data_IF_352706229118
#
_entry.id   IF_352706229118
#
_cell.length_a   1.000
_cell.length_b   1.000
_cell.length_c   1.000
_cell.angle_alpha   90.00
_cell.angle_beta   90.00
_cell.angle_gamma   90.00
#
_symmetry.space_group_name_H-M   'P 1'
#
loop_
_entity.id
_entity.type
_entity.pdbx_description
1 polymer ?
#
# COMPACT_ATOMS: atom_id res chain seq x y z
N UNK A 1 -37.81 11.80 28.00
CA UNK A 1 -38.01 10.70 26.27
C UNK A 1 -37.59 11.41 24.94
N UNK A 2 -37.98 12.64 24.91
CA UNK A 2 -37.66 13.06 23.48
C UNK A 2 -36.14 12.80 23.53
N UNK A 3 -35.40 13.35 23.90
CA UNK A 3 -34.06 13.63 23.90
C UNK A 3 -33.17 12.42 23.96
N UNK A 4 -33.72 10.90 24.21
CA UNK A 4 -33.23 9.54 24.44
C UNK A 4 -33.30 8.99 23.17
N UNK A 5 -34.89 9.57 21.98
CA UNK A 5 -34.46 8.74 20.90
C UNK A 5 -33.67 9.53 19.39
N UNK A 6 -33.09 11.14 20.17
CA UNK A 6 -32.61 11.32 18.98
C UNK A 6 -31.34 11.21 19.13
N UNK A 7 -30.47 10.74 20.15
CA UNK A 7 -29.29 9.89 20.15
C UNK A 7 -28.80 8.35 20.28
N UNK A 8 -30.28 7.96 19.76
CA UNK A 8 -29.36 6.25 19.32
C UNK A 8 -29.84 6.21 17.80
N UNK A 9 -30.59 6.72 17.20
CA UNK A 9 -30.11 7.50 15.69
C UNK A 9 -29.16 7.05 15.01
N UNK A 10 -27.99 8.13 15.80
CA UNK A 10 -27.31 8.63 15.04
C UNK A 10 -25.80 8.91 15.31
N UNK A 11 -25.56 7.44 16.22
CA UNK A 11 -24.45 7.34 16.20
C UNK A 11 -23.50 6.37 15.20
N UNK A 12 -22.65 6.34 15.22
CA UNK A 12 -22.21 6.17 13.68
C UNK A 12 -21.78 4.92 13.99
N UNK A 13 -22.54 3.57 12.97
CA UNK A 13 -22.48 2.18 13.75
C UNK A 13 -21.12 1.68 12.64
N UNK A 14 -20.23 1.48 13.74
CA UNK A 14 -18.77 1.08 13.15
C UNK A 14 -19.02 -0.26 12.36
N UNK A 15 -19.87 -1.56 12.47
CA UNK A 15 -20.05 -2.29 12.10
C UNK A 15 -21.28 -2.65 10.73
N UNK A 16 -21.85 -1.40 10.56
CA UNK A 16 -22.77 -1.69 9.18
C UNK A 16 -21.74 -2.16 7.70
N UNK A 17 -22.48 -2.66 7.08
CA UNK A 17 -21.61 -3.36 5.66
C UNK A 17 -22.06 -2.24 5.02
N UNK A 18 -20.25 -1.71 3.96
CA UNK A 18 -20.91 -0.73 3.15
C UNK A 18 -22.15 -0.65 2.05
N UNK A 19 -22.83 0.05 1.69
CA UNK A 19 -23.37 -0.10 0.80
C UNK A 19 -23.11 -0.54 -0.37
N UNK A 20 -23.95 -1.16 -1.48
CA UNK A 20 -23.46 -1.78 -2.96
C UNK A 20 -23.15 -0.19 -3.46
N UNK A 21 -22.00 -0.34 -3.73
CA UNK A 21 -21.58 1.05 -4.83
C UNK A 21 -19.83 1.62 -4.18
N UNK A 22 -19.64 1.85 -2.88
CA UNK A 22 -18.73 2.84 -2.47
C UNK A 22 -17.19 2.01 -2.67
N UNK A 23 -17.43 0.62 -3.47
CA UNK A 23 -15.87 0.81 -3.62
C UNK A 23 -15.05 1.08 -4.38
N UNK A 24 -15.92 2.09 -5.44
CA UNK A 24 -15.51 2.81 -6.25
C UNK A 24 -14.73 4.52 -6.14
N UNK A 25 -15.77 4.79 -5.04
CA UNK A 25 -15.14 5.99 -4.29
C UNK A 25 -14.14 6.37 -3.85
N UNK A 26 -13.41 5.75 -3.02
CA UNK A 26 -12.14 6.21 -2.72
C UNK A 26 -10.89 6.20 -3.42
N UNK A 27 -10.80 5.51 -4.77
CA UNK A 27 -9.54 5.62 -5.25
C UNK A 27 -9.89 7.01 -6.27
N UNK A 28 -10.94 6.79 -6.48
CA UNK A 28 -11.20 8.31 -7.78
C UNK A 28 -11.01 9.91 -7.00
N UNK A 29 -12.04 9.33 -5.75
CA UNK A 29 -11.74 10.51 -4.79
C UNK A 29 -10.63 11.03 -4.36
N UNK A 30 -9.74 10.30 -4.43
CA UNK A 30 -7.97 10.45 -4.15
C UNK A 30 -7.29 11.41 -5.21
N UNK A 31 -7.94 10.66 -6.45
CA UNK A 31 -7.26 11.39 -7.62
C UNK A 31 -7.80 12.55 -8.30
N UNK A 32 -8.89 12.88 -7.72
CA UNK A 32 -9.71 14.16 -8.26
C UNK A 32 -8.41 15.40 -7.22
N UNK A 33 -8.20 14.72 -6.35
CA UNK A 33 -7.67 15.80 -5.19
C UNK A 33 -5.68 15.46 -5.81
N UNK A 34 -5.22 14.45 -6.16
CA UNK A 34 -3.70 15.00 -7.09
C UNK A 34 -3.73 15.60 -8.27
N UNK A 35 -5.08 15.73 -9.12
CA UNK A 35 -5.00 16.57 -10.26
C UNK A 35 -5.06 17.69 -9.70
N UNK A 36 -4.06 18.92 -10.21
CA UNK A 36 -4.18 20.36 -9.72
C UNK A 36 -4.80 21.11 -10.75
N UNK A 37 -5.85 22.12 -9.87
CA UNK A 37 -6.82 22.82 -10.04
C UNK A 37 -5.90 23.78 -11.46
N UNK A 38 -7.25 24.49 -12.43
CA UNK A 38 -6.52 25.09 -13.63
C UNK A 38 -5.89 26.14 -13.03
N UNK A 39 -4.99 26.48 -12.70
CA UNK A 39 -3.87 27.86 -12.42
C UNK A 39 -2.57 27.53 -11.93
N UNK A 40 -1.94 26.07 -11.38
CA UNK A 40 -0.99 26.19 -10.86
C UNK A 40 -0.32 25.60 -12.02
N UNK A 41 0.20 25.88 -13.32
CA UNK A 41 1.13 25.14 -14.00
C UNK A 41 2.38 24.40 -13.59
N UNK A 42 2.85 24.77 -12.71
CA UNK A 42 4.24 24.67 -11.77
C UNK A 42 4.17 22.81 -11.23
N UNK A 43 2.17 22.56 -10.76
CA UNK A 43 2.23 21.57 -10.16
C UNK A 43 1.88 20.68 -10.81
N UNK A 44 1.44 20.57 -12.24
CA UNK A 44 0.81 20.02 -13.52
C UNK A 44 2.15 19.79 -14.16
N UNK A 45 3.01 20.48 -14.46
CA UNK A 45 4.67 20.01 -14.68
C UNK A 45 5.41 19.41 -13.87
N UNK A 46 5.08 19.40 -12.66
CA UNK A 46 5.52 18.34 -11.34
C UNK A 46 5.17 17.07 -11.78
N UNK A 47 3.85 17.18 -11.45
CA UNK A 47 3.20 15.44 -11.63
C UNK A 47 3.62 14.95 -13.10
N UNK A 48 3.43 16.06 -14.34
CA UNK A 48 4.14 14.96 -15.91
C UNK A 48 5.41 14.74 -15.57
N UNK A 49 6.10 15.41 -15.19
CA UNK A 49 7.50 14.89 -15.08
C UNK A 49 7.84 14.11 -13.87
N UNK A 50 7.13 13.61 -12.66
CA UNK A 50 6.94 12.87 -11.87
C UNK A 50 7.07 11.71 -12.73
N UNK A 51 5.23 11.65 -13.17
CA UNK A 51 5.03 10.46 -14.61
C UNK A 51 6.35 9.94 -14.76
N UNK A 52 6.80 10.93 -15.93
CA UNK A 52 8.10 10.42 -16.80
C UNK A 52 8.59 9.83 -16.48
N UNK A 53 9.82 10.57 -15.55
CA UNK A 53 10.29 10.29 -14.22
C UNK A 53 10.12 8.53 -14.24
N UNK A 54 9.25 8.19 -13.48
CA UNK A 54 8.64 6.77 -12.99
C UNK A 54 8.54 5.89 -14.70
N UNK A 55 8.41 6.32 -15.63
CA UNK A 55 8.47 5.57 -17.03
C UNK A 55 10.00 5.44 -17.30
N UNK A 56 10.96 6.66 -17.56
CA UNK A 56 12.08 6.39 -18.08
C UNK A 56 12.50 5.57 -16.89
N UNK A 57 12.44 5.68 -15.30
CA UNK A 57 13.35 4.89 -14.18
C UNK A 57 12.73 2.70 -14.85
N UNK A 58 11.91 2.82 -14.68
CA UNK A 58 11.29 1.53 -15.12
C UNK A 58 11.57 0.73 -16.55
N UNK A 59 11.62 1.96 -17.52
CA UNK A 59 12.44 0.98 -18.54
C UNK A 59 13.72 1.00 -18.43
N UNK A 60 14.22 2.12 -17.94
CA UNK A 60 16.15 1.61 -17.49
C UNK A 60 16.32 0.52 -16.53
N UNK A 61 15.37 0.37 -15.64
CA UNK A 61 15.92 -1.02 -14.79
C UNK A 61 15.58 -1.98 -15.21
N UNK A 62 14.17 -2.46 -15.93
CA UNK A 62 13.77 -3.26 -17.09
C UNK A 62 15.25 -3.85 -17.87
N UNK A 63 15.76 -2.84 -18.44
CA UNK A 63 17.23 -2.96 -19.31
C UNK A 63 18.80 -3.02 -18.63
N UNK A 64 18.69 -3.30 -17.33
CA UNK A 64 20.27 -3.41 -16.47
C UNK A 64 20.63 -5.48 -16.93
N UNK A 65 19.52 -5.95 -17.05
CA UNK A 65 19.88 -7.53 -17.11
C UNK A 65 20.37 -7.27 -18.22
N UNK A 66 20.28 -7.17 -19.05
CA UNK A 66 20.43 -7.37 -20.37
C UNK A 66 21.97 -6.23 -21.00
N UNK A 67 22.45 -4.88 -20.09
CA UNK A 67 23.78 -4.66 -19.91
C UNK A 67 24.56 -5.79 -19.39
N UNK A 68 23.91 -6.60 -18.54
CA UNK A 68 25.21 -7.33 -17.35
C UNK A 68 24.88 -8.67 -18.27
N UNK A 69 24.20 -9.25 -19.34
CA UNK A 69 24.26 -10.24 -20.69
C UNK A 69 25.28 -10.14 -21.39
N UNK A 70 25.76 -8.40 -21.78
CA UNK A 70 26.40 -8.16 -22.74
C UNK A 70 27.59 -7.98 -22.44
N UNK A 71 27.85 -7.93 -21.00
CA UNK A 71 29.15 -8.04 -20.05
C UNK A 71 29.35 -9.24 -19.92
N UNK A 72 28.63 -10.31 -19.89
CA UNK A 72 29.16 -11.55 -19.55
C UNK A 72 29.42 -12.48 -20.82
N UNK A 73 28.66 -12.22 -21.96
CA UNK A 73 28.60 -12.80 -23.55
C UNK A 73 30.44 -12.14 -23.87
N UNK A 74 30.70 -10.85 -23.61
CA UNK A 74 32.02 -10.45 -23.94
C UNK A 74 33.05 -11.11 -23.29
N UNK A 75 32.80 -11.76 -22.09
CA UNK A 75 33.90 -12.47 -20.88
C UNK A 75 33.96 -13.62 -21.74
N UNK A 76 32.71 -14.19 -21.60
CA UNK A 76 32.70 -16.00 -22.28
C UNK A 76 32.95 -16.02 -24.30
N UNK A 77 32.83 -15.24 -24.94
CA UNK A 77 33.03 -15.35 -26.37
C UNK A 77 34.41 -15.11 -26.31
N UNK A 78 35.26 -14.29 -25.22
CA UNK A 78 36.62 -13.64 -25.37
C UNK A 78 37.64 -13.60 -26.71
N UNK A 79 36.29 -12.46 -27.29
CA UNK A 79 36.26 -11.87 -28.42
C UNK A 79 36.94 -10.32 -28.29
N UNK A 80 36.67 -9.81 -27.06
CA UNK A 80 36.10 -8.78 -26.61
C UNK A 80 37.80 -8.23 -25.90
N UNK A 81 38.15 -7.42 -25.80
CA UNK A 81 39.32 -6.91 -25.14
C UNK A 81 39.38 -6.86 -23.65
N UNK A 82 40.31 -6.73 -22.71
CA UNK A 82 39.76 -7.41 -21.40
C UNK A 82 38.97 -5.86 -20.69
N UNK A 83 39.57 -4.49 -21.08
CA UNK A 83 39.11 -3.31 -20.99
C UNK A 83 37.61 -3.19 -21.11
N UNK A 84 37.41 -3.33 -22.14
CA UNK A 84 35.98 -3.65 -23.01
C UNK A 84 34.89 -4.15 -22.11
N UNK A 85 35.55 -5.75 -21.26
CA UNK A 85 34.59 -5.90 -20.58
C UNK A 85 34.46 -5.65 -19.07
N UNK A 86 35.73 -5.41 -18.49
CA UNK A 86 35.97 -4.84 -17.34
C UNK A 86 35.21 -3.55 -17.55
N UNK A 87 34.43 -2.39 -18.78
CA UNK A 87 34.32 -1.35 -18.73
C UNK A 87 32.62 -1.44 -18.24
N UNK A 88 32.18 -2.69 -19.46
CA UNK A 88 30.58 -3.17 -19.59
C UNK A 88 30.15 -3.59 -18.18
N UNK A 89 31.20 -4.53 -17.28
CA UNK A 89 30.73 -4.29 -15.60
C UNK A 89 30.15 -3.36 -15.07
N UNK A 90 31.18 -2.36 -15.31
CA UNK A 90 31.23 -1.17 -14.57
C UNK A 90 30.14 -0.12 -14.97
N UNK A 91 29.62 -0.10 -16.16
CA UNK A 91 28.70 0.79 -16.43
C UNK A 91 27.54 -0.84 -16.41
N UNK A 92 26.99 -1.31 -15.98
CA UNK A 92 26.19 -2.50 -15.30
C UNK A 92 26.01 -1.64 -13.73
N UNK A 93 27.12 -1.77 -12.86
CA UNK A 93 26.90 -0.80 -11.12
C UNK A 93 26.59 0.50 -11.48
N UNK A 94 26.85 1.45 -12.47
CA UNK A 94 26.69 2.57 -12.93
C UNK A 94 25.41 2.92 -12.88
N UNK A 95 24.29 1.84 -13.85
CA UNK A 95 23.38 1.78 -14.88
C UNK A 95 22.30 1.53 -13.25
N UNK A 96 22.55 0.72 -12.35
CA UNK A 96 22.09 0.73 -10.99
C UNK A 96 21.93 1.83 -10.17
N UNK A 97 23.25 2.76 -9.81
CA UNK A 97 23.34 3.98 -9.02
C UNK A 97 22.30 5.17 -9.79
N UNK A 98 22.20 5.29 -11.25
CA UNK A 98 21.67 5.62 -12.27
C UNK A 98 20.20 5.70 -11.67
N UNK A 99 19.84 4.39 -12.05
CA UNK A 99 18.22 3.83 -11.54
C UNK A 99 17.56 4.48 -10.04
N UNK A 100 18.48 4.41 -8.93
CA UNK A 100 18.35 5.03 -7.78
C UNK A 100 18.07 6.25 -7.57
N UNK A 101 18.71 6.94 -8.43
CA UNK A 101 19.06 8.41 -8.73
C UNK A 101 17.57 8.64 -9.44
N UNK A 102 17.24 8.17 -10.50
CA UNK A 102 16.14 8.67 -11.02
C UNK A 102 14.59 8.43 -10.08
N UNK A 103 14.76 7.05 -9.51
CA UNK A 103 13.68 7.10 -8.09
C UNK A 103 13.42 7.71 -7.18
N UNK A 104 14.30 8.50 -6.68
CA UNK A 104 14.74 9.25 -5.42
C UNK A 104 13.79 10.42 -6.31
N UNK A 105 15.10 10.69 -7.25
CA UNK A 105 14.62 12.16 -8.33
C UNK A 105 12.87 12.31 -8.18
N UNK A 106 12.40 11.28 -8.81
CA UNK A 106 10.74 11.25 -8.88
C UNK A 106 10.02 10.83 -7.50
N UNK A 107 10.66 10.66 -6.28
CA UNK A 107 9.49 11.18 -5.03
C UNK A 107 9.54 12.50 -4.50
N UNK A 108 11.13 13.31 -4.79
CA UNK A 108 11.00 14.62 -4.51
C UNK A 108 10.09 15.21 -5.29
N UNK A 109 10.01 15.44 -6.51
CA UNK A 109 9.36 15.57 -7.43
C UNK A 109 7.91 15.93 -6.86
N UNK A 110 7.40 14.67 -6.58
CA UNK A 110 5.72 14.24 -6.21
C UNK A 110 5.62 14.43 -4.80
N UNK A 111 6.65 14.75 -4.29
CA UNK A 111 6.20 14.74 -2.84
C UNK A 111 5.57 16.01 -2.30
N UNK A 112 6.21 17.20 -2.99
CA UNK A 112 5.25 18.98 -2.68
C UNK A 112 3.46 18.52 -3.42
N UNK A 113 3.80 17.99 -4.41
CA UNK A 113 2.31 17.64 -5.27
C UNK A 113 1.49 17.05 -4.19
N UNK A 114 2.09 15.62 -3.55
CA UNK A 114 1.36 14.98 -2.82
C UNK A 114 0.67 15.61 -1.53
N UNK A 115 1.78 16.55 -0.86
CA UNK A 115 1.82 17.72 0.29
C UNK A 115 0.94 18.64 0.23
N UNK A 116 0.59 19.31 -0.98
CA UNK A 116 -0.37 20.03 -1.47
C UNK A 116 -1.92 19.82 -1.41
N UNK A 117 -2.22 18.44 -2.44
CA UNK A 117 -3.05 17.76 -2.45
C UNK A 117 -3.93 17.15 -0.97
N UNK A 118 -3.30 16.68 -0.22
CA UNK A 118 -3.26 16.66 1.42
C UNK A 118 -3.63 17.81 1.84
N UNK A 119 -2.79 18.91 1.69
CA UNK A 119 -3.39 20.40 2.53
C UNK A 119 -4.45 20.94 2.29
N UNK A 120 -4.83 20.67 0.61
CA UNK A 120 -6.54 21.16 0.61
C UNK A 120 -7.39 20.50 0.86
N UNK A 121 -7.07 18.79 1.01
CA UNK A 121 -8.22 18.38 1.51
C UNK A 121 -8.50 18.64 2.85
N UNK A 122 -7.79 18.44 3.68
CA UNK A 122 -7.96 18.81 4.57
C UNK A 122 -8.14 20.16 5.44
N UNK A 123 -7.94 21.30 4.17
CA UNK A 123 -8.47 22.49 4.87
C UNK A 123 -10.25 22.29 4.08
N UNK A 124 -10.44 21.50 3.30
CA UNK A 124 -12.47 21.46 2.49
C UNK A 124 -12.93 20.78 3.45
N UNK A 125 -12.30 19.47 4.25
CA UNK A 125 -12.50 18.78 5.11
C UNK A 125 -12.93 20.25 6.30
N UNK A 126 -12.02 20.67 6.76
CA UNK A 126 -11.90 21.81 8.06
C UNK A 126 -13.26 22.23 8.01
N UNK A 127 -13.01 23.06 6.89
CA UNK A 127 -14.30 24.34 5.87
C UNK A 127 -15.58 23.42 6.29
N UNK A 128 -15.61 22.34 5.46
CA UNK A 128 -17.12 21.73 5.83
C UNK A 128 -17.80 21.36 7.24
N UNK A 129 -17.02 20.72 7.84
CA UNK A 129 -17.20 20.52 9.38
C UNK A 129 -17.24 21.94 10.00
N UNK A 130 -16.86 23.18 9.58
CA UNK A 130 -17.05 24.24 10.48
C UNK A 130 -18.47 25.17 9.89
N UNK A 131 -19.10 24.28 8.62
CA UNK A 131 -20.55 24.38 8.31
C UNK A 131 -21.10 23.63 8.72
N UNK A 132 -21.30 22.68 9.59
CA UNK A 132 -22.32 21.86 10.23
C UNK A 132 -22.93 22.19 10.78
N UNK A 133 -24.37 22.09 11.23
CA UNK A 133 -24.82 22.75 12.15
C UNK A 133 -24.18 22.70 13.81
N UNK A 134 -24.49 23.73 14.64
CA UNK A 134 -23.94 24.04 16.14
C UNK A 134 -24.37 22.45 17.15
N UNK A 135 -25.68 22.80 16.63
CA UNK A 135 -26.66 21.58 17.58
C UNK A 135 -26.09 20.32 17.48
N UNK A 136 -25.92 19.92 16.21
CA UNK A 136 -25.05 18.92 16.05
C UNK A 136 -23.69 18.29 16.19
N UNK A 137 -22.67 19.66 15.95
CA UNK A 137 -21.58 19.84 16.84
C UNK A 137 -21.71 19.50 18.18
N UNK A 138 -22.37 20.17 18.73
CA UNK A 138 -22.18 20.32 20.22
C UNK A 138 -22.69 18.96 20.88
N UNK A 139 -23.69 18.09 20.23
CA UNK A 139 -24.53 16.89 20.50
C UNK A 139 -23.00 15.71 20.11
N UNK A 140 -21.69 16.23 19.52
CA UNK A 140 -20.60 15.01 19.39
C UNK A 140 -19.95 15.32 20.37
N UNK A 141 -19.31 14.03 20.69
CA UNK A 141 -17.86 14.34 21.48
C UNK A 141 -16.56 14.58 20.49
N UNK A 142 -15.87 16.30 20.58
CA UNK A 142 -15.05 16.52 20.49
C UNK A 142 -13.86 15.58 20.40
N UNK A 143 -13.52 14.70 21.10
CA UNK A 143 -12.23 13.87 21.20
C UNK A 143 -12.95 12.73 19.97
N UNK A 144 -14.24 12.02 19.72
CA UNK A 144 -14.75 10.99 18.30
C UNK A 144 -14.10 12.02 17.01
N UNK A 145 -14.74 13.47 17.17
CA UNK A 145 -14.79 14.24 16.10
C UNK A 145 -12.87 14.13 15.71
N UNK A 146 -12.20 14.60 16.49
CA UNK A 146 -10.93 14.82 16.55
C UNK A 146 -10.55 13.72 15.92
N UNK A 147 -10.42 12.35 16.50
CA UNK A 147 -10.11 11.00 16.22
C UNK A 147 -10.64 10.87 14.30
N UNK A 148 -11.72 10.97 14.33
CA UNK A 148 -12.19 10.79 12.75
C UNK A 148 -11.72 11.94 11.73
N UNK A 149 -10.70 12.70 12.15
CA UNK A 149 -9.95 13.92 11.07
C UNK A 149 -8.96 13.39 11.04
N UNK A 150 -8.82 12.89 12.29
CA UNK A 150 -6.78 12.57 12.59
C UNK A 150 -6.84 10.99 11.34
N UNK A 151 -7.79 10.21 11.69
CA UNK A 151 -7.77 8.94 10.47
C UNK A 151 -8.08 9.23 9.38
N UNK A 152 -8.73 10.11 9.19
CA UNK A 152 -9.24 10.41 7.70
C UNK A 152 -8.06 11.25 7.10
N UNK A 153 -7.33 11.59 7.47
CA UNK A 153 -6.03 12.55 7.07
C UNK A 153 -5.02 11.11 6.95
N UNK A 154 -4.86 10.57 7.63
CA UNK A 154 -3.91 9.28 7.44
C UNK A 154 -4.12 8.31 6.46
N UNK A 155 -5.86 8.40 6.38
CA UNK A 155 -6.04 7.48 5.08
C UNK A 155 -5.86 7.94 3.63
N UNK A 156 -5.84 9.63 3.61
CA UNK A 156 -5.61 10.06 2.45
C UNK A 156 -4.20 9.72 1.80
N UNK A 157 -3.08 10.51 3.28
CA UNK A 157 -2.24 10.49 2.64
C UNK A 157 -1.57 9.15 2.58
N UNK A 158 -1.96 7.76 2.91
CA UNK A 158 -1.57 6.50 2.22
C UNK A 158 -2.20 6.37 0.92
N UNK A 159 -3.52 6.82 1.13
CA UNK A 159 -4.24 6.31 -0.35
C UNK A 159 -3.10 7.06 -0.98
N UNK A 160 -2.75 8.43 -1.10
CA UNK A 160 -2.12 8.80 -2.44
C UNK A 160 -0.67 8.27 -2.30
N UNK A 161 -0.13 8.21 -1.43
CA UNK A 161 1.58 7.15 -1.50
C UNK A 161 1.25 5.59 -1.72
N UNK A 162 0.50 5.30 -1.72
CA UNK A 162 0.20 3.79 -2.64
C UNK A 162 -0.27 3.45 -3.79
N UNK A 163 -0.96 4.25 -4.28
CA UNK A 163 -1.63 4.37 -5.63
C UNK A 163 0.30 5.11 -6.68
N UNK A 164 0.28 6.62 -6.34
CA UNK A 164 1.44 6.56 -6.75
C UNK A 164 2.83 5.80 -6.83
N UNK A 165 3.29 5.40 -5.64
CA UNK A 165 4.38 5.04 -5.04
C UNK A 165 4.46 3.52 -5.60
N UNK A 166 3.68 2.45 -5.15
CA UNK A 166 3.69 1.38 -4.83
C UNK A 166 3.10 0.20 -6.10
N UNK A 167 1.40 0.50 -6.37
CA UNK A 167 0.53 -0.37 -7.37
C UNK A 167 1.04 0.45 -8.99
N UNK A 168 0.87 1.92 -9.21
CA UNK A 168 1.63 2.13 -10.68
C UNK A 168 2.96 1.73 -11.07
N UNK A 169 3.86 1.87 -10.21
CA UNK A 169 4.68 1.18 -10.62
C UNK A 169 5.10 -0.08 -10.78
N UNK A 170 4.33 -0.57 -10.06
CA UNK A 170 4.38 -2.44 -9.82
C UNK A 170 4.11 -2.96 -10.94
N UNK A 171 2.81 -2.20 -11.14
CA UNK A 171 2.10 -3.14 -12.29
C UNK A 171 2.94 -2.40 -14.11
N UNK A 172 3.63 -1.35 -13.93
CA UNK A 172 4.26 -1.21 -14.78
C UNK A 172 5.27 -1.97 -15.16
N UNK A 173 6.27 -2.44 -14.14
CA UNK A 173 7.67 -3.15 -14.08
C UNK A 173 7.08 -5.03 -14.18
N UNK A 174 6.25 -4.65 -13.85
CA UNK A 174 5.76 -6.27 -14.10
C UNK A 174 5.59 -6.34 -15.42
N UNK A 175 4.21 -5.76 -16.00
CA UNK A 175 4.03 -5.42 -17.59
C UNK A 175 5.33 -5.68 -18.97
N UNK A 176 6.48 -4.43 -18.24
CA UNK A 176 7.31 -3.99 -18.73
C UNK A 176 8.28 -5.73 -18.86
N UNK A 177 8.71 -6.40 -17.86
CA UNK A 177 9.50 -7.67 -17.82
C UNK A 177 8.67 -8.28 -18.47
N UNK A 178 7.57 -8.88 -18.65
CA UNK A 178 6.72 -9.88 -18.83
C UNK A 178 6.48 -9.78 -20.77
N UNK A 179 5.92 -8.69 -20.82
CA UNK A 179 6.30 -8.01 -22.35
C UNK A 179 7.84 -8.26 -23.30
N UNK A 180 8.94 -7.97 -22.25
CA UNK A 180 10.08 -7.94 -22.43
C UNK A 180 10.57 -9.64 -23.03
N UNK A 181 9.84 -10.55 -22.19
CA UNK A 181 10.99 -11.89 -21.99
C UNK A 181 9.76 -12.43 -22.93
N UNK A 182 8.46 -12.44 -23.22
CA UNK A 182 8.09 -12.83 -24.33
C UNK A 182 8.15 -12.13 -25.58
N UNK A 183 8.53 -11.06 -25.87
CA UNK A 183 8.91 -10.41 -27.19
C UNK A 183 10.05 -11.51 -27.28
N UNK A 184 11.51 -11.50 -26.44
CA UNK A 184 12.57 -11.84 -26.64
C UNK A 184 12.81 -13.09 -26.73
N UNK A 185 12.11 -13.90 -26.19
CA UNK A 185 12.19 -15.02 -25.82
C UNK A 185 11.38 -16.42 -25.95
N UNK A 186 10.19 -15.91 -26.36
CA UNK A 186 9.17 -16.47 -27.04
C UNK A 186 7.84 -17.38 -25.28
N UNK A 187 7.11 -17.82 -26.16
CA UNK A 187 5.67 -18.07 -25.58
C UNK A 187 6.24 -18.63 -24.62
N UNK A 188 7.01 -19.44 -24.56
CA UNK A 188 6.96 -20.63 -23.70
C UNK A 188 7.98 -20.05 -21.91
N UNK A 189 8.71 -18.92 -22.66
CA UNK A 189 9.14 -18.14 -21.15
C UNK A 189 8.17 -16.70 -20.82
N UNK A 190 7.10 -16.70 -21.65
CA UNK A 190 6.09 -15.53 -20.94
C UNK A 190 5.18 -16.66 -20.33
N UNK A 191 5.04 -17.59 -20.87
CA UNK A 191 3.97 -18.73 -19.98
C UNK A 191 4.19 -19.32 -18.90
N UNK A 192 5.43 -19.35 -18.80
CA UNK A 192 6.54 -19.62 -16.96
C UNK A 192 6.44 -17.98 -16.54
N UNK A 193 6.39 -17.11 -16.71
CA UNK A 193 6.76 -16.07 -15.49
C UNK A 193 5.05 -15.59 -15.44
N UNK A 194 4.10 -15.42 -16.47
CA UNK A 194 3.11 -15.32 -16.40
C UNK A 194 2.00 -16.46 -15.02
N UNK A 195 2.35 -17.98 -15.26
CA UNK A 195 2.23 -18.69 -14.32
C UNK A 195 2.69 -18.55 -13.02
N UNK A 196 4.30 -18.25 -13.01
CA UNK A 196 4.71 -17.81 -11.95
C UNK A 196 4.12 -16.41 -10.95
N UNK A 197 4.35 -15.73 -11.38
CA UNK A 197 3.36 -14.66 -11.42
C UNK A 197 2.26 -14.93 -10.24
N UNK A 198 1.22 -14.83 -11.74
CA UNK A 198 -0.58 -15.43 -11.22
C UNK A 198 -0.27 -16.50 -9.96
N UNK A 199 0.24 -17.47 -9.65
CA UNK A 199 0.36 -18.21 -8.81
C UNK A 199 0.80 -17.84 -7.30
N UNK A 200 2.02 -16.33 -7.36
CA UNK A 200 2.29 -16.08 -6.25
C UNK A 200 1.33 -15.03 -5.81
N UNK A 201 0.84 -14.05 -6.73
CA UNK A 201 -0.63 -13.12 -6.61
C UNK A 201 -1.49 -13.79 -6.05
N UNK A 202 -2.12 -14.89 -6.55
CA UNK A 202 -3.06 -15.99 -5.98
C UNK A 202 -2.86 -16.54 -4.57
N UNK A 203 -1.70 -16.64 -4.47
CA UNK A 203 -1.31 -17.29 -3.11
C UNK A 203 -1.85 -15.83 -2.08
N UNK A 204 -1.06 -14.91 -2.47
CA UNK A 204 -0.63 -13.82 -1.63
C UNK A 204 -2.39 -13.30 -1.13
N UNK A 205 -3.10 -12.90 -2.30
CA UNK A 205 -4.69 -12.36 -2.42
C UNK A 205 -5.33 -13.74 -1.13
N UNK A 206 -5.13 -15.04 -1.49
CA UNK A 206 -5.73 -16.38 -0.69
C UNK A 206 -5.23 -15.96 1.08
N UNK A 207 -4.27 -15.79 1.26
CA UNK A 207 -3.68 -15.97 2.63
C UNK A 207 -4.10 -14.46 3.27
N UNK A 208 -3.91 -13.64 2.28
CA UNK A 208 -4.24 -11.93 2.91
C UNK A 208 -5.78 -11.73 3.35
N UNK A 209 -6.55 -12.64 2.83
CA UNK A 209 -7.93 -12.54 2.91
C UNK A 209 -8.42 -13.27 4.29
N UNK A 210 -7.28 -14.29 4.80
CA UNK A 210 -7.83 -15.06 5.89
C UNK A 210 -7.02 -14.17 7.35
N UNK A 211 -5.74 -13.32 6.58
CA UNK A 211 -5.03 -12.57 7.77
C UNK A 211 -6.12 -11.58 8.00
N UNK A 212 -6.96 -10.95 7.58
CA UNK A 212 -8.09 -9.56 7.41
C UNK A 212 -9.09 -9.98 9.25
N UNK A 213 -9.40 -11.27 8.66
CA UNK A 213 -9.96 -11.58 9.87
C UNK A 213 -9.62 -11.66 11.30
N UNK A 214 -8.39 -12.46 11.28
CA UNK A 214 -7.43 -12.49 12.34
C UNK A 214 -6.91 -11.30 12.82
N UNK A 215 -6.29 -9.96 11.96
CA UNK A 215 -6.47 -8.67 12.36
C UNK A 215 -7.52 -7.81 13.39
N UNK A 216 -8.38 -8.61 12.44
CA UNK A 216 -10.19 -7.82 13.37
C UNK A 216 -10.35 -8.34 14.33
N UNK A 217 -9.73 -9.88 15.02
CA UNK A 217 -9.86 -9.96 16.35
C UNK A 217 -8.65 -9.91 17.25
N UNK A 218 -7.06 -9.13 16.74
CA UNK A 218 -6.36 -8.57 17.57
C UNK A 218 -6.64 -7.49 18.16
N UNK A 219 -7.46 -6.42 16.59
CA UNK A 219 -7.66 -5.55 17.15
C UNK A 219 -8.54 -5.23 18.42
N UNK A 220 -9.81 -6.02 18.17
CA UNK A 220 -11.01 -6.53 19.12
C UNK A 220 -10.00 -6.98 20.55
N UNK A 221 -9.49 -7.34 20.56
CA UNK A 221 -9.13 -7.82 22.00
C UNK A 221 -7.70 -7.24 22.41
N UNK A 222 -7.02 -6.22 21.30
CA UNK A 222 -6.28 -4.82 22.00
C UNK A 222 -7.40 -4.02 22.64
N UNK A 223 -8.79 -3.24 22.17
CA UNK A 223 -9.79 -2.49 22.77
C UNK A 223 -10.11 -3.09 24.16
N UNK A 224 -10.08 -4.20 24.19
CA UNK A 224 -10.97 -4.99 25.36
C UNK A 224 -9.74 -5.07 26.64
N UNK A 225 -8.30 -5.22 25.96
CA UNK A 225 -7.19 -4.96 27.14
C UNK A 225 -6.92 -3.63 27.62
N UNK A 226 -7.19 -2.49 26.60
CA UNK A 226 -6.88 -0.77 27.09
C UNK A 226 -8.54 -0.41 27.88
N UNK A 227 -9.22 -1.30 27.64
CA UNK A 227 -10.66 -1.00 28.64
C UNK A 227 -10.20 -1.26 29.94
N UNK A 228 -10.23 -2.89 30.18
CA UNK A 228 -10.03 -3.60 31.32
C UNK A 228 -8.67 -2.38 32.26
N UNK A 229 -7.59 -2.44 31.38
CA UNK A 229 -6.83 -1.72 32.21
C UNK A 229 -7.12 -0.06 32.74
N UNK A 230 -7.27 0.76 31.42
CA UNK A 230 -8.63 1.80 31.84
C UNK A 230 -9.64 1.92 33.25
N UNK A 231 -10.29 0.66 32.90
CA UNK A 231 -11.26 0.75 34.26
C UNK A 231 -10.54 0.03 35.78
N UNK A 232 -9.57 -0.66 35.29
CA UNK A 232 -8.50 -0.91 36.52
C UNK A 232 -7.99 0.82 37.77
N UNK A 233 -7.55 1.24 36.64
CA UNK A 233 -6.81 2.11 37.37
C UNK A 233 -7.97 3.25 37.52
N UNK A 234 -9.23 3.45 36.65
CA UNK A 234 -10.17 4.83 37.41
C UNK A 234 -10.56 4.21 38.31
N UNK A 235 -10.64 3.02 38.96
CA UNK A 235 -11.32 2.39 39.71
C UNK A 235 -10.60 1.94 40.90
N UNK A 236 -9.19 2.36 41.08
CA UNK A 236 -8.15 1.65 41.92
C UNK A 236 -7.98 2.02 43.53
N UNK A 237 -9.00 2.78 43.89
CA UNK A 237 -9.68 2.77 45.37
C UNK A 237 -10.65 2.25 45.62
N UNK A 238 -11.62 1.56 44.66
CA UNK A 238 -12.71 0.94 44.97
C UNK A 238 -11.86 -0.83 44.99
N UNK A 239 -10.70 -1.53 44.22
CA UNK A 239 -10.00 -2.26 44.00
C UNK A 239 -9.14 -2.94 45.36
N UNK A 240 -8.39 -1.47 45.92
CA UNK A 240 -7.93 -1.58 46.66
C UNK A 240 -9.02 -1.84 48.36
N UNK A 241 -9.76 -1.22 48.35
CA UNK A 241 -10.85 -1.15 49.28
C UNK A 241 -11.05 -2.32 49.85
N UNK A 242 -11.38 -3.06 48.76
CA UNK A 242 -11.85 -4.48 48.71
C UNK A 242 -10.76 -5.49 48.53
N UNK A 243 -9.79 -5.30 48.68
CA UNK A 243 -8.33 -6.42 48.69
C UNK A 243 -8.35 -6.88 47.08
N UNK A 244 -8.70 -6.53 46.33
CA UNK A 244 -9.09 -7.07 44.87
C UNK A 244 -8.32 -7.25 43.83
N UNK A 245 -6.93 -7.11 43.95
CA UNK A 245 -5.92 -6.78 43.05
C UNK A 245 -5.57 -7.81 42.48
N UNK A 246 -5.59 -8.91 43.33
CA UNK A 246 -5.44 -10.04 42.47
C UNK A 246 -6.20 -10.99 41.47
N UNK A 247 -7.37 -10.46 41.47
CA UNK A 247 -8.89 -10.81 40.77
C UNK A 247 -8.68 -9.85 40.12
N UNK A 248 -8.11 -8.41 39.67
CA UNK A 248 -8.20 -7.77 38.43
C UNK A 248 -6.78 -8.18 37.46
N UNK A 249 -5.81 -8.57 38.37
CA UNK A 249 -4.58 -8.74 37.71
C UNK A 249 -4.70 -10.09 36.91
N UNK A 250 -5.50 -11.27 37.41
CA UNK A 250 -5.71 -12.69 36.69
C UNK A 250 -6.63 -12.35 35.60
N UNK A 251 -7.89 -11.52 35.91
CA UNK A 251 -8.81 -10.99 34.72
C UNK A 251 -7.85 -10.05 33.91
N UNK A 252 -7.04 -9.46 33.59
CA UNK A 252 -6.03 -9.13 32.67
C UNK A 252 -5.07 -9.25 32.19
N UNK A 253 -4.68 -10.76 32.80
CA UNK A 253 -3.96 -12.29 32.14
C UNK A 253 -4.45 -12.76 31.56
N UNK A 254 -5.85 -13.36 31.28
CA UNK A 254 -6.77 -13.92 30.80
C UNK A 254 -6.91 -13.46 29.24
N UNK A 255 -6.79 -12.15 29.66
CA UNK A 255 -7.08 -11.36 28.16
C UNK A 255 -5.84 -11.09 27.67
N UNK A 256 -4.55 -11.02 28.05
CA UNK A 256 -3.17 -10.94 27.68
C UNK A 256 -2.96 -12.42 26.89
N UNK A 257 -3.27 -13.50 27.54
CA UNK A 257 -2.96 -14.66 26.86
C UNK A 257 -4.12 -15.42 25.80
N UNK A 258 -5.44 -14.73 25.89
CA UNK A 258 -5.88 -14.07 24.58
C UNK A 258 -5.28 -13.24 23.21
N UNK A 259 -4.87 -12.42 23.75
CA UNK A 259 -3.97 -11.85 23.01
C UNK A 259 -2.91 -12.58 22.48
N UNK A 260 -1.74 -13.25 23.07
CA UNK A 260 -0.91 -13.87 22.75
C UNK A 260 -1.07 -15.08 21.48
N UNK A 261 -2.45 -15.95 22.09
CA UNK A 261 -2.76 -16.69 20.87
C UNK A 261 -2.71 -16.03 19.25
N UNK A 262 -3.74 -15.00 19.49
CA UNK A 262 -3.79 -14.34 18.34
C UNK A 262 -2.79 -13.43 17.94
N UNK A 263 -1.39 -13.31 18.39
CA UNK A 263 -0.28 -12.70 17.86
C UNK A 263 0.62 -13.54 17.32
N UNK A 264 -0.01 -15.05 18.04
CA UNK A 264 1.30 -16.12 17.49
C UNK A 264 0.53 -16.69 15.93
N UNK A 265 -0.60 -16.71 16.15
CA UNK A 265 -1.66 -17.03 15.12
C UNK A 265 -1.35 -16.43 13.84
N UNK A 266 -1.01 -14.61 14.22
CA UNK A 266 -0.83 -13.61 12.65
C UNK A 266 0.47 -14.17 12.52
N UNK A 267 1.34 -14.18 13.34
CA UNK A 267 2.96 -14.33 13.00
C UNK A 267 2.66 -16.22 12.11
N UNK A 268 2.46 -16.94 12.63
CA UNK A 268 1.86 -17.94 11.61
C UNK A 268 1.60 -18.26 10.36
N UNK A 269 0.30 -16.63 10.44
CA UNK A 269 0.24 -16.21 9.03
C UNK A 269 0.99 -15.92 8.00
N UNK A 270 1.43 -14.83 8.31
CA UNK A 270 2.68 -14.26 7.71
C UNK A 270 3.32 -15.39 7.27
N UNK A 271 3.91 -16.16 8.20
CA UNK A 271 5.15 -17.02 8.20
C UNK A 271 4.80 -17.88 6.69
N UNK A 272 3.66 -18.24 6.53
CA UNK A 272 2.51 -19.28 5.69
C UNK A 272 2.41 -18.38 4.65
N UNK A 273 2.33 -17.09 4.23
CA UNK A 273 2.54 -16.44 3.37
C UNK A 273 3.75 -15.94 2.73
N UNK A 274 4.86 -15.87 3.84
CA UNK A 274 5.96 -15.77 3.18
C UNK A 274 7.02 -17.26 2.22
N UNK A 275 6.21 -18.20 3.21
CA UNK A 275 6.70 -19.42 2.44
C UNK A 275 6.15 -19.90 1.11
N UNK A 276 4.73 -19.51 1.16
CA UNK A 276 4.12 -20.23 -0.22
C UNK A 276 4.57 -19.26 -0.85
N UNK A 277 5.01 -17.41 -0.94
CA UNK A 277 5.57 -16.63 -2.10
C UNK A 277 6.27 -17.64 -2.14
N UNK A 278 7.51 -17.60 -1.87
CA UNK A 278 8.83 -18.29 -1.74
C UNK A 278 9.12 -19.59 -2.71
N UNK A 279 8.00 -20.69 -2.39
CA UNK A 279 8.08 -21.57 -2.74
C UNK A 279 7.10 -21.21 -4.58
N UNK A 280 6.55 -20.55 -4.29
CA UNK A 280 5.90 -20.18 -6.05
C UNK A 280 6.72 -19.34 -6.72
N UNK A 281 7.68 -18.65 -6.31
CA UNK A 281 8.94 -17.58 -6.84
C UNK A 281 10.04 -18.46 -7.18
N UNK A 282 10.71 -19.24 -5.93
CA UNK A 282 11.51 -20.05 -6.30
C UNK A 282 11.53 -21.37 -7.91
N UNK A 283 10.31 -22.15 -6.94
CA UNK A 283 9.32 -23.16 -7.83
C UNK A 283 9.64 -22.48 -9.57
N UNK A 284 8.92 -21.44 -9.64
CA UNK A 284 8.97 -20.65 -11.14
C UNK A 284 10.11 -20.48 -11.54
N UNK A 285 10.99 -19.85 -10.93
CA UNK A 285 12.61 -19.69 -11.33
C UNK A 285 13.39 -20.75 -11.45
N UNK A 286 13.02 -22.29 -11.21
CA UNK A 286 13.56 -23.22 -11.30
C UNK A 286 13.22 -24.04 -12.76
N UNK A 287 12.00 -23.84 -12.59
CA UNK A 287 11.18 -24.19 -14.12
C UNK A 287 12.41 -23.27 -15.05
N UNK A 288 11.86 -22.15 -14.97
CA UNK A 288 12.61 -20.91 -15.99
C UNK A 288 14.23 -21.37 -16.51
N UNK A 289 14.57 -21.75 -15.53
CA UNK A 289 16.27 -21.85 -15.33
C UNK A 289 16.53 -23.52 -16.06
N UNK A 290 15.58 -24.16 -16.21
CA UNK A 290 15.68 -25.44 -16.82
C UNK A 290 15.11 -24.92 -18.41
N UNK A 291 14.34 -24.33 -18.49
CA UNK A 291 14.14 -23.84 -19.70
C UNK A 291 15.23 -23.42 -20.54
N UNK A 292 15.78 -22.38 -19.76
CA UNK A 292 17.07 -22.07 -19.98
C UNK A 292 18.15 -22.85 -20.88
N UNK A 293 18.73 -23.57 -19.65
CA UNK A 293 20.18 -24.68 -19.75
C UNK A 293 19.20 -25.47 -20.93
N UNK A 294 18.23 -26.17 -21.67
CA UNK A 294 17.69 -26.91 -22.95
C UNK A 294 18.01 -25.94 -23.84
N UNK A 295 17.36 -24.67 -23.68
CA UNK A 295 18.14 -23.66 -25.18
C UNK A 295 19.41 -23.09 -24.88
N UNK A 296 19.91 -23.27 -24.04
CA UNK A 296 21.29 -22.95 -23.86
C UNK A 296 22.35 -24.19 -24.85
N UNK A 297 21.68 -25.45 -23.88
CA UNK A 297 22.29 -26.65 -24.88
C UNK A 297 22.47 -26.77 -26.07
N UNK A 298 21.36 -26.17 -26.42
CA UNK A 298 20.61 -26.73 -28.33
C UNK A 298 21.53 -25.36 -29.02
N UNK A 299 22.41 -24.40 -28.35
CA UNK A 299 22.96 -22.91 -28.82
C UNK A 299 21.50 -22.26 -29.40
N UNK A 300 20.23 -22.18 -28.79
CA UNK A 300 19.22 -21.28 -29.55
C UNK A 300 19.67 -20.10 -28.46
N UNK A 301 20.05 -20.19 -27.32
CA UNK A 301 20.11 -18.97 -26.26
C UNK A 301 21.65 -19.08 -25.90
N UNK A 302 22.19 -17.90 -25.39
CA UNK A 302 23.39 -17.57 -24.90
C UNK A 302 23.16 -17.19 -23.06
N UNK A 303 24.65 -18.12 -22.84
CA UNK A 303 24.65 -18.21 -21.14
C UNK A 303 24.34 -16.68 -20.52
N UNK A 304 24.39 -15.51 -21.11
CA UNK A 304 24.47 -14.15 -20.48
C UNK A 304 22.80 -14.03 -21.11
N UNK A 305 22.08 -14.54 -21.71
CA UNK A 305 20.50 -14.56 -22.19
C UNK A 305 19.95 -15.28 -20.54
N UNK A 306 20.61 -16.55 -20.16
CA UNK A 306 20.02 -16.93 -19.04
C UNK A 306 20.12 -16.23 -17.48
N UNK A 307 21.15 -15.70 -17.63
CA UNK A 307 21.46 -14.41 -16.60
C UNK A 307 20.59 -13.71 -16.97
N UNK A 308 20.36 -12.83 -18.14
CA UNK A 308 19.45 -11.77 -18.20
C UNK A 308 18.07 -12.05 -17.71
N UNK A 309 17.28 -13.54 -17.94
CA UNK A 309 16.38 -13.82 -17.78
C UNK A 309 16.20 -14.35 -16.20
N UNK A 310 17.55 -14.66 -15.88
CA UNK A 310 17.10 -14.66 -13.96
C UNK A 310 17.37 -13.49 -13.45
N UNK A 311 17.86 -12.41 -13.46
CA UNK A 311 17.85 -10.67 -13.20
C UNK A 311 16.44 -10.38 -13.48
N UNK A 312 16.09 -10.65 -14.89
CA UNK A 312 14.67 -9.75 -14.80
C UNK A 312 13.61 -10.76 -14.30
N UNK A 313 13.57 -12.13 -13.49
CA UNK A 313 12.71 -12.17 -12.80
C UNK A 313 12.80 -12.00 -11.30
N UNK A 314 14.29 -12.47 -10.64
CA UNK A 314 14.88 -11.47 -9.19
C UNK A 314 14.31 -10.02 -8.86
N UNK A 315 14.11 -8.94 -10.43
CA UNK A 315 13.74 -7.87 -9.63
C UNK A 315 12.65 -7.95 -10.03
N UNK A 316 11.72 -8.56 -9.69
CA UNK A 316 10.21 -8.56 -9.77
C UNK A 316 9.73 -9.35 -8.68
N UNK A 317 10.71 -9.92 -7.69
CA UNK A 317 10.70 -10.37 -6.37
C UNK A 317 9.96 -9.68 -5.07
N UNK A 318 10.64 -8.56 -5.36
CA UNK A 318 10.66 -7.15 -4.23
C UNK A 318 9.19 -6.94 -4.65
N UNK A 319 9.20 -6.22 -5.48
CA UNK A 319 7.34 -5.64 -5.64
C UNK A 319 6.44 -6.64 -5.53
N UNK A 320 6.95 -7.54 -5.59
CA UNK A 320 5.64 -8.66 -6.09
C UNK A 320 4.75 -9.02 -4.48
N UNK A 321 6.29 -9.15 -3.67
CA UNK A 321 6.30 -9.43 -2.26
C UNK A 321 5.52 -8.44 -1.24
N UNK A 322 5.59 -6.68 -1.81
CA UNK A 322 4.93 -5.90 -1.44
C UNK A 322 3.81 -5.79 -1.47
N UNK A 323 3.01 -6.38 -2.39
CA UNK A 323 1.90 -6.47 -2.84
C UNK A 323 0.89 -6.76 -1.81
N UNK A 324 0.60 -8.14 -1.14
CA UNK A 324 -0.10 -8.07 0.15
C UNK A 324 0.29 -7.34 1.22
N UNK A 325 1.09 -6.23 1.63
CA UNK A 325 1.27 -5.65 2.37
C UNK A 325 0.81 -4.28 2.03
N UNK A 326 0.92 -4.01 0.86
CA UNK A 326 -0.01 -2.85 -0.04
C UNK A 326 -1.72 -2.81 -0.40
N UNK A 327 -2.34 -3.88 -0.14
CA UNK A 327 -3.54 -4.82 -0.05
C UNK A 327 -3.83 -4.32 1.16
N UNK A 328 -3.50 -4.57 2.54
CA UNK A 328 -3.93 -4.49 3.64
C UNK A 328 -3.46 -2.72 3.77
N UNK A 329 -2.67 -2.17 3.80
CA UNK A 329 -2.55 -0.74 3.98
C UNK A 329 -3.59 -0.02 3.17
N UNK A 330 -4.38 -0.39 2.02
CA UNK A 330 -5.34 0.24 0.82
C UNK A 330 -6.53 -0.22 1.53
N UNK A 331 -6.98 -1.23 2.28
CA UNK A 331 -8.07 -1.79 3.02
C UNK A 331 -7.76 -0.85 4.61
N UNK A 332 -7.26 -0.97 5.13
CA UNK A 332 -6.87 0.01 6.49
C UNK A 332 -7.29 1.61 6.04
N UNK A 333 -6.11 1.83 5.02
CA UNK A 333 -6.48 3.66 4.58
C UNK A 333 -8.02 3.59 3.72
N UNK A 334 -9.03 2.76 3.55
CA UNK A 334 -10.36 2.99 2.97
C UNK A 334 -10.81 3.32 4.13
N UNK A 335 -10.65 2.70 4.75
CA UNK A 335 -11.68 1.96 5.81
C UNK A 335 -11.34 3.52 7.31
N UNK A 336 -10.10 3.85 7.54
CA UNK A 336 -9.83 5.64 8.18
C UNK A 336 -10.82 6.63 7.24
N UNK A 337 -10.96 6.57 5.53
CA UNK A 337 -11.47 7.26 4.97
C UNK A 337 -12.71 7.76 4.61
N UNK A 338 -13.64 6.04 5.58
CA UNK A 338 -14.83 5.89 5.10
C UNK A 338 -15.59 6.77 6.40
N UNK A 339 -15.26 6.82 7.73
CA UNK A 339 -15.71 7.49 8.31
C UNK A 339 -15.62 9.32 8.12
N UNK A 340 -14.50 9.61 7.75
CA UNK A 340 -14.06 11.40 7.35
C UNK A 340 -15.24 11.41 6.14
N UNK A 341 -15.14 10.70 4.88
CA UNK A 341 -16.66 10.20 4.16
C UNK A 341 -17.47 10.87 4.45
N UNK A 342 -18.00 10.01 5.26
CA UNK A 342 -19.21 9.92 5.78
C UNK A 342 -20.04 11.19 6.45
N UNK A 343 -18.58 12.11 6.96
CA UNK A 343 -19.08 13.13 7.93
C UNK A 343 -19.11 14.18 6.43
N UNK A 344 -18.23 14.38 5.65
CA UNK A 344 -18.31 15.16 4.47
C UNK A 344 -19.58 15.34 3.72
N UNK A 345 -19.85 14.57 3.64
CA UNK A 345 -21.55 13.54 2.71
C UNK A 345 -22.88 14.19 3.66
N UNK A 346 -22.15 15.01 4.79
CA UNK A 346 -23.63 15.10 5.65
C UNK A 346 -23.90 16.73 5.45
N UNK A 347 -24.91 16.99 4.90
CA UNK A 347 -24.92 18.49 4.58
C UNK A 347 -25.50 19.23 5.26
N UNK A 348 -25.51 20.19 5.88
CA UNK A 348 -25.36 21.34 7.15
C UNK A 348 -26.92 21.85 6.44
N UNK A 349 -27.96 21.91 7.62
CA UNK A 349 -29.20 21.97 7.74
C UNK A 349 -29.62 23.27 7.64
N UNK A 350 -29.10 24.29 7.45
CA UNK A 350 -29.06 25.57 6.85
C UNK A 350 -27.98 26.10 6.05
N UNK A 351 -28.13 25.98 4.83
CA UNK A 351 -27.30 26.76 3.77
C UNK A 351 -27.97 28.09 3.33
N UNK A 352 -26.83 29.07 3.51
CA UNK A 352 -27.10 30.62 2.76
C UNK A 352 -27.74 30.58 1.48
N UNK A 353 -28.61 30.82 1.01
CA UNK A 353 -29.31 31.34 -0.39
C UNK A 353 -27.63 31.54 -0.88
N UNK A 354 -27.71 31.41 -2.40
CA UNK A 354 -26.87 31.66 -3.52
C UNK A 354 -27.06 32.68 -3.77
N UNK A 355 -25.89 33.90 -3.70
CA UNK A 355 -25.83 35.31 -3.56
C UNK A 355 -26.01 35.98 -2.54
N UNK A 356 -26.68 35.32 -1.45
CA UNK A 356 -26.98 36.13 -0.15
C UNK A 356 -25.39 37.24 -0.06
N UNK A 357 -25.32 38.61 0.07
CA UNK A 357 -24.41 39.70 0.38
C UNK A 357 -23.85 39.01 1.92
N UNK A 358 -22.20 39.12 1.97
CA UNK A 358 -21.68 39.07 3.59
C UNK A 358 -22.45 39.89 4.45
N UNK A 359 -22.50 39.16 5.37
CA UNK A 359 -22.62 39.91 6.68
C UNK A 359 -21.48 40.80 7.27
N UNK A 360 -22.34 42.44 7.15
CA UNK A 360 -20.81 43.22 7.40
C UNK A 360 -20.47 42.74 8.68
#
# INVERSE_FOLDING_TARGET
RVLHSITEGDRINRNAPPPPGERRVGVAFVMGYLWPERGVRTARLRVLASLALLVVAKVFIVRVPFMFKRAIDAVVDGAVPRSTSVGLMFAYGVSRAVYTFLQEGRYLLFTPVGQSALRRFTADAFAHVQSLDAMWLGGQSTGELSRVFARGMRGMNALLRLVVFNIGPTLLETALALWLLGRRYGGAFLAVSLATVSAFVGWSLLVVQRRVALLCAVNDTDNVLFTRLFNALLCNEAVRTNANEDFEVRRYDDSLALAERLAVADVKTVAALNVGQAVCFWGGLGCMMVLCAGCVSSGALTVGDAVAINGLLLQLQQPLASLGFTYQEIRQATADMRQLLALLRRLPRVRPPAGAPPLA
#
